data_IF_646746744383
#
_entry.id   IF_646746744383
#
_cell.length_a   1.000
_cell.length_b   1.000
_cell.length_c   1.000
_cell.angle_alpha   90.00
_cell.angle_beta   90.00
_cell.angle_gamma   90.00
#
_symmetry.space_group_name_H-M   'P 1'
#
loop_
_entity.id
_entity.type
_entity.pdbx_description
1 polymer ?
#
# COMPACT_ATOMS: atom_id res chain seq x y z
N UNK A 1 -16.81 -7.91 -43.13
CA UNK A 1 -15.99 -7.33 -42.57
C UNK A 1 -15.77 -6.69 -41.14
N UNK A 2 -14.89 -7.58 -40.59
CA UNK A 2 -14.80 -7.63 -38.86
C UNK A 2 -14.21 -7.01 -38.37
N UNK A 3 -14.74 -5.91 -37.92
CA UNK A 3 -14.12 -4.27 -37.49
C UNK A 3 -13.05 -4.62 -36.09
N UNK A 4 -11.78 -4.61 -36.32
CA UNK A 4 -10.81 -4.68 -35.41
C UNK A 4 -10.82 -3.67 -34.54
N UNK A 5 -12.03 -4.23 -33.30
CA UNK A 5 -11.53 -3.12 -32.40
C UNK A 5 -10.51 -3.17 -31.56
N UNK A 6 -9.18 -1.94 -31.67
CA UNK A 6 -8.01 -2.13 -31.53
C UNK A 6 -8.27 -1.90 -29.69
N UNK A 7 -8.11 -2.55 -29.18
CA UNK A 7 -8.38 -2.19 -27.66
C UNK A 7 -6.89 -1.76 -27.40
N UNK A 8 -6.88 -0.18 -27.21
CA UNK A 8 -6.10 0.73 -26.84
C UNK A 8 -5.98 0.86 -25.05
N UNK A 9 -4.65 -0.18 -24.56
CA UNK A 9 -4.75 -0.75 -23.38
C UNK A 9 -4.48 0.11 -22.38
N UNK A 10 -4.46 1.67 -22.75
CA UNK A 10 -3.44 2.82 -22.49
C UNK A 10 -3.74 4.05 -23.16
N UNK A 11 -4.67 4.56 -22.12
CA UNK A 11 -4.81 6.15 -23.29
C UNK A 11 -4.91 7.15 -21.97
N UNK A 12 -4.45 7.13 -20.68
CA UNK A 12 -3.55 8.09 -19.84
C UNK A 12 -2.80 7.28 -18.67
N UNK A 13 -1.29 7.57 -19.17
CA UNK A 13 -0.23 6.80 -18.26
C UNK A 13 -0.08 8.02 -16.79
N UNK A 14 0.27 9.37 -16.70
CA UNK A 14 0.53 9.88 -15.65
C UNK A 14 -0.37 10.16 -14.35
N UNK A 15 -1.49 9.98 -14.52
CA UNK A 15 -2.66 9.80 -13.67
C UNK A 15 -2.01 8.64 -12.75
N UNK A 16 -2.20 7.06 -14.02
CA UNK A 16 -2.06 5.90 -12.90
C UNK A 16 -0.71 5.55 -11.84
N UNK A 17 0.25 6.01 -13.13
CA UNK A 17 1.20 6.10 -12.13
C UNK A 17 2.08 7.32 -11.15
N UNK A 18 0.91 8.11 -10.46
CA UNK A 18 1.59 9.09 -9.89
C UNK A 18 0.51 8.24 -8.71
N UNK A 19 -0.68 7.87 -8.31
CA UNK A 19 -1.52 6.83 -7.33
C UNK A 19 -0.79 5.60 -7.66
N UNK A 20 -0.29 4.92 -8.34
CA UNK A 20 0.27 3.69 -8.04
C UNK A 20 1.52 3.59 -7.04
N UNK A 21 2.42 4.92 -7.64
CA UNK A 21 3.58 5.23 -6.82
C UNK A 21 3.14 5.53 -5.46
N UNK A 22 2.59 6.67 -5.28
CA UNK A 22 2.31 6.93 -3.79
C UNK A 22 1.81 5.60 -3.09
N UNK A 23 0.76 5.19 -3.14
CA UNK A 23 0.08 3.99 -2.67
C UNK A 23 0.91 2.68 -2.19
N UNK A 24 1.56 2.48 -3.50
CA UNK A 24 2.97 1.35 -3.03
C UNK A 24 3.97 2.23 -2.06
N UNK A 25 4.60 3.10 -2.34
CA UNK A 25 5.53 4.01 -1.33
C UNK A 25 4.70 3.99 0.41
N UNK A 26 3.70 4.25 0.30
CA UNK A 26 3.26 4.93 1.80
C UNK A 26 3.20 3.27 2.31
N UNK A 27 2.62 1.94 1.55
CA UNK A 27 2.73 0.64 2.33
C UNK A 27 4.15 -0.03 2.06
N UNK A 28 5.23 0.25 1.57
CA UNK A 28 6.26 -0.11 1.46
C UNK A 28 6.79 0.80 2.92
N UNK A 29 6.79 2.32 3.10
CA UNK A 29 7.21 2.78 4.35
C UNK A 29 6.68 2.55 5.51
N UNK A 30 5.16 2.29 5.92
CA UNK A 30 4.70 1.73 6.85
C UNK A 30 5.30 0.42 7.41
N UNK A 31 5.11 -0.56 6.43
CA UNK A 31 6.16 -1.93 6.40
C UNK A 31 7.59 -2.06 7.11
N UNK A 32 8.26 -0.85 6.34
CA UNK A 32 9.83 -0.64 6.79
C UNK A 32 9.78 -0.33 7.99
N UNK A 33 8.95 0.96 8.73
CA UNK A 33 8.98 1.48 9.82
C UNK A 33 8.38 0.30 11.75
N UNK A 34 7.34 -0.74 10.58
CA UNK A 34 6.79 -1.89 11.84
C UNK A 34 7.89 -2.92 11.90
N UNK A 35 9.07 -2.92 10.27
CA UNK A 35 10.02 -4.06 10.40
C UNK A 35 11.12 -3.37 11.65
N UNK A 36 11.47 -2.17 10.99
CA UNK A 36 12.39 -1.38 11.91
C UNK A 36 12.15 -1.65 13.85
N UNK A 37 10.77 -0.88 14.05
CA UNK A 37 9.91 -1.19 15.37
C UNK A 37 10.34 -2.82 16.10
N UNK A 38 9.99 -3.90 15.35
CA UNK A 38 10.42 -4.94 15.54
C UNK A 38 11.56 -5.72 15.40
N UNK A 39 12.36 -5.28 15.08
CA UNK A 39 13.70 -5.49 14.83
C UNK A 39 14.57 -4.78 15.91
N UNK A 40 14.45 -3.42 16.14
CA UNK A 40 15.08 -3.09 17.52
C UNK A 40 14.06 -3.64 18.65
N UNK A 41 12.90 -3.72 19.25
CA UNK A 41 12.22 -4.32 20.30
C UNK A 41 12.66 -5.81 20.25
N UNK A 42 13.22 -7.07 19.75
CA UNK A 42 13.34 -8.26 19.25
C UNK A 42 14.83 -7.76 20.35
N UNK A 43 15.93 -7.53 19.21
CA UNK A 43 17.25 -6.71 20.16
C UNK A 43 17.42 -6.21 21.92
N UNK A 44 16.56 -4.95 21.60
CA UNK A 44 16.47 -4.59 22.61
C UNK A 44 15.89 -6.04 24.41
N UNK A 45 14.84 -6.54 23.67
CA UNK A 45 14.73 -7.78 24.50
C UNK A 45 15.88 -8.58 24.97
N UNK A 46 16.40 -9.03 23.83
CA UNK A 46 18.09 -9.81 24.04
C UNK A 46 18.93 -9.46 24.65
N UNK A 47 19.27 -7.83 24.39
CA UNK A 47 20.17 -7.27 24.95
C UNK A 47 19.94 -6.95 26.67
N UNK A 48 18.80 -6.72 26.74
CA UNK A 48 18.49 -6.86 28.32
C UNK A 48 18.49 -8.30 29.46
N UNK A 49 18.12 -9.29 28.36
CA UNK A 49 18.28 -10.43 28.69
C UNK A 49 20.07 -10.87 28.80
N UNK A 50 20.75 -10.45 28.70
CA UNK A 50 22.03 -10.54 28.68
C UNK A 50 23.16 -9.20 29.79
N UNK A 51 21.88 -8.13 29.91
CA UNK A 51 22.38 -6.82 30.99
C UNK A 51 22.13 -7.52 32.14
N UNK A 52 21.09 -9.12 32.38
CA UNK A 52 20.56 -8.81 33.64
C UNK A 52 21.81 -9.10 34.52
N UNK A 53 21.22 -8.58 35.68
CA UNK A 53 21.90 -7.73 36.92
C UNK A 53 22.87 -9.55 37.49
N UNK A 54 21.65 -10.53 37.25
CA UNK A 54 22.20 -12.33 37.68
C UNK A 54 23.45 -12.41 37.02
N UNK A 55 24.04 -12.51 35.74
CA UNK A 55 24.72 -12.52 34.44
C UNK A 55 26.07 -11.60 35.32
N UNK A 56 25.53 -10.38 35.50
CA UNK A 56 26.83 -9.21 36.12
C UNK A 56 27.47 -9.74 37.53
N UNK A 57 26.49 -10.36 38.30
CA UNK A 57 26.50 -10.56 39.81
C UNK A 57 27.38 -12.14 39.61
N UNK A 58 26.81 -12.85 38.69
CA UNK A 58 27.95 -14.01 38.81
C UNK A 58 29.49 -13.64 38.21
N UNK A 59 29.67 -13.19 37.27
CA UNK A 59 30.74 -12.76 37.14
C UNK A 59 31.68 -11.90 37.97
N UNK A 60 30.72 -11.02 38.80
CA UNK A 60 31.36 -10.27 40.07
C UNK A 60 31.56 -11.47 41.11
N UNK A 61 31.02 -12.31 41.72
CA UNK A 61 30.78 -13.00 42.36
C UNK A 61 32.21 -14.24 42.09
N UNK A 62 32.35 -14.78 41.05
CA UNK A 62 33.28 -15.46 40.81
C UNK A 62 34.48 -14.70 40.52
N UNK A 63 34.94 -13.49 40.05
CA UNK A 63 35.66 -12.76 40.15
C UNK A 63 36.26 -12.62 41.58
N UNK A 64 35.39 -12.31 42.95
CA UNK A 64 35.55 -12.13 44.16
C UNK A 64 36.19 -13.31 44.67
N UNK A 65 35.33 -14.57 44.62
CA UNK A 65 36.08 -15.91 44.88
C UNK A 65 37.17 -16.00 44.51
N UNK A 66 37.88 -15.85 43.90
CA UNK A 66 39.25 -15.93 43.01
C UNK A 66 40.01 -15.37 43.64
N UNK A 67 39.61 -13.83 43.77
CA UNK A 67 40.92 -12.77 44.87
C UNK A 67 40.88 -13.41 46.12
N UNK A 68 39.55 -13.97 46.63
CA UNK A 68 39.99 -14.54 47.90
C UNK A 68 40.61 -15.98 47.81
N UNK A 69 40.83 -16.76 46.78
CA UNK A 69 41.98 -17.77 46.68
C UNK A 69 42.99 -17.51 46.58
N UNK A 70 43.17 -16.27 45.96
CA UNK A 70 44.64 -15.86 45.59
C UNK A 70 44.96 -15.15 46.92
N UNK A 71 44.13 -14.69 47.88
CA UNK A 71 44.51 -13.64 49.12
C UNK A 71 45.08 -14.88 50.34
N UNK A 72 44.69 -16.53 50.04
CA UNK A 72 44.46 -17.92 50.54
C UNK A 72 46.12 -18.24 49.98
N UNK A 73 46.20 -18.33 48.75
CA UNK A 73 47.07 -18.72 47.52
C UNK A 73 48.55 -17.63 48.39
N UNK A 74 48.48 -16.82 48.32
CA UNK A 74 49.37 -15.68 48.57
C UNK A 74 50.67 -16.03 49.70
N UNK A 75 50.17 -17.13 50.44
CA UNK A 75 50.90 -17.77 51.26
C UNK A 75 52.11 -19.28 50.36
N UNK A 76 51.88 -18.96 49.05
CA UNK A 76 52.46 -19.61 48.19
C UNK A 76 52.50 -19.37 46.72
N UNK A 77 53.95 -19.26 46.03
CA UNK A 77 53.71 -18.19 44.66
C UNK A 77 52.94 -17.96 43.61
N UNK A 78 52.97 -17.09 43.04
CA UNK A 78 51.48 -16.94 42.15
C UNK A 78 52.33 -17.32 40.14
N UNK A 79 52.20 -18.61 39.47
CA UNK A 79 51.97 -18.75 38.71
C UNK A 79 50.91 -18.48 37.70
N UNK A 80 49.88 -18.55 38.21
CA UNK A 80 48.46 -19.15 37.38
C UNK A 80 47.62 -17.88 37.39
N UNK A 81 47.79 -16.83 37.89
CA UNK A 81 46.96 -15.50 37.93
C UNK A 81 46.71 -14.65 36.43
N UNK A 82 47.78 -14.70 35.79
CA UNK A 82 47.83 -13.91 34.83
C UNK A 82 46.63 -15.02 33.47
N UNK A 83 47.14 -15.81 33.41
CA UNK A 83 46.26 -16.77 32.83
C UNK A 83 44.59 -16.87 32.62
N UNK A 84 44.37 -16.15 34.15
CA UNK A 84 42.53 -16.21 34.58
C UNK A 84 42.35 -14.76 34.39
N UNK A 85 43.28 -13.95 34.31
CA UNK A 85 42.71 -12.53 33.97
C UNK A 85 42.82 -12.21 32.28
N UNK A 86 43.69 -13.20 31.42
CA UNK A 86 43.21 -13.20 30.12
C UNK A 86 42.04 -14.60 29.50
N UNK A 87 41.56 -15.21 30.33
CA UNK A 87 40.32 -15.91 30.42
C UNK A 87 39.27 -15.06 30.14
N UNK A 88 39.29 -14.58 31.17
CA UNK A 88 37.93 -13.16 31.90
C UNK A 88 37.64 -11.79 30.82
N UNK A 89 39.04 -11.58 30.08
CA UNK A 89 39.32 -10.67 29.01
C UNK A 89 38.66 -11.65 27.62
N UNK A 90 38.64 -12.78 27.47
CA UNK A 90 38.65 -13.80 26.64
C UNK A 90 37.18 -14.35 26.88
N UNK A 91 36.68 -14.23 27.74
CA UNK A 91 35.11 -14.28 27.92
C UNK A 91 34.46 -13.74 27.40
N UNK A 92 34.95 -12.33 27.81
CA UNK A 92 34.06 -11.10 27.38
C UNK A 92 34.18 -10.85 25.98
N UNK A 93 35.08 -11.46 25.13
CA UNK A 93 35.33 -11.41 23.74
C UNK A 93 34.67 -12.46 23.66
N UNK A 94 34.69 -13.78 23.88
CA UNK A 94 33.30 -14.37 23.41
C UNK A 94 32.17 -14.26 23.84
N UNK A 95 31.61 -13.47 24.72
CA UNK A 95 30.34 -12.88 24.28
C UNK A 95 30.11 -12.31 23.52
N UNK A 96 30.91 -11.36 23.18
CA UNK A 96 30.97 -10.64 21.89
C UNK A 96 30.83 -11.08 20.92
N UNK A 97 31.69 -12.62 20.97
CA UNK A 97 31.19 -12.97 19.28
C UNK A 97 30.27 -14.04 19.19
N UNK A 98 29.67 -14.51 20.68
CA UNK A 98 28.31 -15.24 20.40
C UNK A 98 26.94 -14.10 19.95
N UNK A 99 27.32 -12.98 20.27
CA UNK A 99 26.51 -11.54 20.50
C UNK A 99 26.65 -11.45 18.49
N UNK A 100 27.33 -11.09 18.17
CA UNK A 100 27.90 -10.80 16.80
C UNK A 100 27.20 -12.04 15.85
N UNK A 101 27.46 -13.23 16.31
CA UNK A 101 26.82 -14.67 15.58
C UNK A 101 25.60 -14.84 15.82
N UNK A 102 24.39 -14.23 17.07
CA UNK A 102 23.83 -14.15 16.96
C UNK A 102 23.08 -13.03 15.97
N UNK A 103 23.48 -11.81 16.25
CA UNK A 103 23.04 -10.94 15.48
C UNK A 103 23.20 -11.29 13.44
N UNK A 104 24.56 -11.82 13.05
CA UNK A 104 24.25 -12.12 11.68
C UNK A 104 23.38 -13.26 11.33
N UNK A 105 23.54 -14.16 12.16
CA UNK A 105 22.19 -15.42 11.65
C UNK A 105 21.17 -15.00 11.77
N UNK A 106 20.58 -13.90 12.94
CA UNK A 106 19.48 -14.15 12.63
C UNK A 106 18.76 -12.84 11.45
N UNK A 107 20.30 -11.56 11.20
CA UNK A 107 19.94 -10.75 9.54
C UNK A 107 20.23 -12.07 8.49
N UNK A 108 20.78 -12.90 8.30
CA UNK A 108 20.99 -13.87 7.40
C UNK A 108 19.96 -14.42 7.14
N UNK A 109 18.33 -14.72 8.05
CA UNK A 109 17.63 -14.94 8.11
C UNK A 109 16.07 -14.09 8.01
N UNK A 110 16.92 -13.17 8.33
CA UNK A 110 15.62 -12.39 8.62
C UNK A 110 15.28 -10.93 7.40
N UNK A 111 16.48 -10.70 7.10
CA UNK A 111 17.03 -9.39 6.16
C UNK A 111 16.09 -9.93 4.39
N UNK A 112 16.82 -11.28 4.07
CA UNK A 112 15.70 -11.59 2.86
C UNK A 112 14.49 -11.81 2.55
N UNK A 113 13.54 -12.46 3.96
CA UNK A 113 12.62 -12.66 4.03
C UNK A 113 11.95 -11.65 3.94
N UNK A 114 11.90 -10.12 4.54
CA UNK A 114 11.73 -8.89 4.30
C UNK A 114 11.68 -8.43 3.36
N UNK A 115 12.93 -8.41 2.39
CA UNK A 115 12.73 -7.63 1.00
C UNK A 115 11.86 -8.82 -0.06
N UNK A 116 11.72 -10.02 0.57
CA UNK A 116 11.03 -11.00 -0.47
C UNK A 116 9.63 -10.12 -0.25
N UNK A 117 8.89 -9.97 1.28
CA UNK A 117 7.90 -9.13 1.72
C UNK A 117 7.51 -8.53 1.25
N UNK A 118 8.54 -6.88 0.60
CA UNK A 118 8.45 -5.93 0.25
C UNK A 118 8.29 -5.95 -1.25
N UNK A 119 9.05 -7.00 -1.79
CA UNK A 119 9.05 -7.24 -3.18
C UNK A 119 7.46 -7.64 -3.42
N UNK A 120 6.46 -8.92 -2.76
CA UNK A 120 5.81 -9.13 -3.18
C UNK A 120 4.29 -8.42 -2.68
N UNK A 121 4.79 -7.58 -1.63
CA UNK A 121 3.61 -6.24 -1.47
C UNK A 121 3.62 -5.35 -2.30
N UNK A 122 4.66 -5.06 -2.68
CA UNK A 122 4.74 -4.01 -4.15
C UNK A 122 4.55 -4.59 -5.13
N UNK A 123 4.16 -5.66 -5.55
CA UNK A 123 4.22 -6.45 -6.99
C UNK A 123 2.17 -6.28 -6.51
N UNK A 124 1.97 -7.12 -5.58
CA UNK A 124 0.57 -7.39 -5.11
C UNK A 124 -0.56 -5.72 -5.31
N UNK A 125 0.43 -4.79 -4.61
CA UNK A 125 0.03 -3.24 -4.79
C UNK A 125 0.24 -2.66 -6.08
N UNK A 126 0.80 -2.93 -6.94
CA UNK A 126 0.58 -2.34 -8.46
C UNK A 126 -0.40 -3.39 -9.06
N UNK A 127 -0.20 -4.71 -8.96
CA UNK A 127 -1.18 -5.11 -9.28
C UNK A 127 -3.04 -5.06 -8.80
N UNK A 128 -3.14 -4.88 -8.03
CA UNK A 128 -4.85 -4.06 -7.71
C UNK A 128 -4.70 -2.97 -8.02
N UNK A 129 -3.87 -1.95 -7.75
CA UNK A 129 -4.14 -0.93 -8.63
C UNK A 129 -4.75 -0.68 -9.74
N UNK A 130 -3.75 -1.19 -10.97
CA UNK A 130 -4.35 -1.38 -11.86
C UNK A 130 -5.35 -1.65 -12.47
N UNK A 131 -5.89 -2.89 -11.45
CA UNK A 131 -7.50 -2.80 -11.17
C UNK A 131 -8.32 -1.98 -11.05
N UNK A 132 -8.40 -0.79 -10.45
CA UNK A 132 -8.82 0.54 -10.22
C UNK A 132 -8.72 1.51 -11.32
N UNK A 133 -7.32 1.89 -11.63
CA UNK A 133 -6.93 2.74 -12.21
C UNK A 133 -7.33 3.23 -13.61
N UNK A 134 -7.53 1.85 -14.05
CA UNK A 134 -8.78 1.37 -15.87
C UNK A 134 -9.60 1.87 -16.10
N UNK A 135 -10.79 1.53 -14.92
CA UNK A 135 -12.38 1.87 -14.72
C UNK A 135 -12.15 3.57 -14.69
N UNK A 136 -11.77 3.92 -13.91
CA UNK A 136 -11.62 5.44 -13.46
C UNK A 136 -11.08 6.12 -14.67
N UNK A 137 -10.49 5.61 -15.35
CA UNK A 137 -9.84 6.89 -16.85
C UNK A 137 -11.15 6.49 -17.68
N UNK A 138 -11.76 5.42 -17.49
CA UNK A 138 -13.09 5.15 -19.15
C UNK A 138 -14.33 5.49 -18.15
N UNK A 139 -14.46 6.17 -16.62
CA UNK A 139 -15.25 7.09 -15.74
C UNK A 139 -15.32 8.75 -16.58
N UNK A 140 -13.81 9.00 -16.45
CA UNK A 140 -13.41 10.15 -17.07
C UNK A 140 -13.72 10.48 -18.27
N UNK A 141 -13.40 9.14 -19.16
CA UNK A 141 -13.80 9.85 -20.64
C UNK A 141 -15.34 9.57 -20.66
N UNK A 142 -16.32 8.72 -20.61
CA UNK A 142 -17.32 8.68 -21.25
C UNK A 142 -18.36 10.10 -20.17
N UNK A 143 -18.13 10.48 -19.03
CA UNK A 143 -18.40 11.75 -18.63
C UNK A 143 -17.80 13.06 -19.56
N UNK A 144 -16.20 13.29 -20.01
CA UNK A 144 -16.64 14.09 -20.79
C UNK A 144 -16.91 13.66 -22.47
N UNK A 145 -17.70 12.39 -22.90
CA UNK A 145 -18.20 12.36 -23.86
C UNK A 145 -19.67 13.06 -23.72
N UNK A 146 -20.05 12.46 -22.55
CA UNK A 146 -21.56 13.24 -22.10
C UNK A 146 -21.92 14.90 -21.91
N UNK A 147 -20.66 15.53 -21.59
CA UNK A 147 -20.00 17.17 -21.57
C UNK A 147 -20.32 18.04 -22.43
N UNK A 148 -19.79 16.52 -23.73
CA UNK A 148 -19.35 17.19 -25.03
C UNK A 148 -20.49 16.99 -26.01
N UNK A 149 -22.03 16.38 -25.39
CA UNK A 149 -22.91 16.23 -26.07
C UNK A 149 -23.53 15.24 -26.77
N UNK A 150 -22.49 13.82 -26.17
CA UNK A 150 -23.15 12.72 -26.92
C UNK A 150 -23.59 11.62 -25.80
N UNK A 151 -24.55 12.02 -25.60
CA UNK A 151 -25.31 11.08 -24.67
C UNK A 151 -25.53 9.51 -25.21
N UNK A 152 -25.20 9.20 -26.63
CA UNK A 152 -25.23 7.98 -26.69
C UNK A 152 -24.23 7.06 -26.50
N UNK A 153 -23.01 7.74 -25.91
CA UNK A 153 -21.77 6.98 -25.44
C UNK A 153 -22.42 5.81 -24.08
N UNK A 154 -21.89 4.55 -23.84
CA UNK A 154 -22.03 3.61 -23.17
C UNK A 154 -20.59 3.23 -22.59
N UNK A 155 -20.85 3.21 -21.33
CA UNK A 155 -19.54 2.33 -20.42
C UNK A 155 -19.86 0.61 -20.60
N UNK A 156 -18.40 0.37 -20.38
CA UNK A 156 -18.00 -1.05 -20.17
C UNK A 156 -16.75 -1.26 -19.52
N UNK A 157 -16.71 -2.12 -18.28
CA UNK A 157 -15.64 -2.15 -17.43
C UNK A 157 -15.52 -3.60 -18.01
N UNK A 158 -13.74 -3.88 -17.62
CA UNK A 158 -13.41 -5.89 -18.06
C UNK A 158 -13.97 -6.68 -17.13
N UNK A 159 -13.98 -7.69 -16.91
CA UNK A 159 -14.65 -8.72 -16.28
C UNK A 159 -13.92 -8.55 -15.22
N UNK A 160 -12.46 -8.24 -14.64
CA UNK A 160 -11.89 -8.35 -13.93
C UNK A 160 -11.69 -7.15 -13.26
N UNK A 161 -12.63 -6.00 -13.70
CA UNK A 161 -12.44 -4.83 -13.31
C UNK A 161 -13.27 -4.42 -11.99
N UNK A 162 -12.76 -3.51 -11.37
CA UNK A 162 -13.89 -2.88 -10.05
C UNK A 162 -14.57 -1.93 -10.46
N UNK A 163 -15.85 -1.56 -9.98
CA UNK A 163 -17.00 -0.64 -9.92
C UNK A 163 -17.91 -0.71 -10.84
N UNK A 164 -18.48 -1.84 -11.25
CA UNK A 164 -18.82 -2.82 -12.81
C UNK A 164 -20.39 -1.66 -12.13
N UNK A 165 -21.26 -1.96 -10.40
CA UNK A 165 -22.15 -1.63 -10.74
C UNK A 165 -22.40 -0.14 -11.03
N UNK A 166 -21.48 0.59 -10.33
CA UNK A 166 -21.53 2.37 -10.97
C UNK A 166 -21.47 2.20 -12.56
N UNK A 167 -20.67 1.27 -13.06
CA UNK A 167 -20.60 1.41 -14.52
C UNK A 167 -22.26 1.25 -15.11
N UNK A 168 -22.94 0.02 -14.68
CA UNK A 168 -24.51 0.09 -14.53
C UNK A 168 -25.55 1.37 -14.22
N UNK A 169 -25.03 1.84 -13.18
CA UNK A 169 -26.32 3.24 -12.93
C UNK A 169 -25.41 3.76 -13.99
N UNK A 170 -24.21 4.39 -14.30
CA UNK A 170 -23.71 5.47 -15.11
C UNK A 170 -24.54 5.01 -16.51
N UNK A 171 -24.37 3.95 -17.14
CA UNK A 171 -25.30 3.49 -17.98
C UNK A 171 -26.55 3.79 -17.84
N UNK A 172 -27.57 3.77 -16.83
CA UNK A 172 -28.91 4.13 -17.37
C UNK A 172 -28.90 5.95 -17.19
N UNK A 173 -28.01 5.73 -16.46
CA UNK A 173 -27.80 7.46 -16.46
C UNK A 173 -28.14 8.19 -17.67
N UNK A 174 -27.06 8.24 -18.91
CA UNK A 174 -26.59 8.21 -19.88
C UNK A 174 -27.58 7.83 -20.53
N UNK A 175 -28.34 6.83 -21.08
CA UNK A 175 -29.65 6.07 -21.42
C UNK A 175 -31.02 7.04 -20.73
N UNK A 176 -30.88 7.14 -19.88
CA UNK A 176 -31.95 8.44 -19.60
C UNK A 176 -31.67 9.99 -20.40
N UNK A 177 -30.65 10.22 -19.92
CA UNK A 177 -30.03 11.72 -20.60
C UNK A 177 -30.51 11.69 -22.58
N UNK A 178 -30.10 10.59 -23.01
CA UNK A 178 -30.10 9.59 -24.67
C UNK A 178 -31.69 10.13 -24.73
N UNK A 179 -32.39 9.54 -23.86
CA UNK A 179 -34.20 9.84 -24.32
C UNK A 179 -34.90 11.18 -24.45
N UNK A 180 -34.33 11.65 -22.93
CA UNK A 180 -35.10 13.07 -22.37
C UNK A 180 -34.66 13.88 -23.71
N UNK A 181 -32.94 13.61 -24.55
CA UNK A 181 -32.38 14.97 -25.56
C UNK A 181 -33.06 14.34 -26.85
N UNK A 182 -33.50 13.02 -26.99
CA UNK A 182 -34.11 12.52 -28.17
C UNK A 182 -35.55 12.94 -28.25
N UNK A 183 -36.04 12.49 -27.11
CA UNK A 183 -37.30 12.81 -26.99
C UNK A 183 -38.05 14.80 -27.67
N UNK A 184 -36.98 15.44 -27.08
CA UNK A 184 -36.37 16.90 -27.23
C UNK A 184 -36.43 17.09 -28.64
N UNK A 185 -35.63 16.32 -29.45
CA UNK A 185 -35.31 16.29 -30.60
C UNK A 185 -36.59 16.00 -31.37
N UNK A 186 -37.63 15.37 -31.04
CA UNK A 186 -38.93 14.74 -31.60
C UNK A 186 -39.65 15.49 -32.09
N UNK A 187 -39.88 16.15 -30.62
CA UNK A 187 -41.00 17.05 -30.58
C UNK A 187 -40.67 18.10 -31.25
N UNK A 188 -39.43 18.91 -31.37
CA UNK A 188 -39.02 19.93 -32.56
C UNK A 188 -39.25 19.68 -33.91
N UNK A 189 -39.10 18.48 -34.20
CA UNK A 189 -39.22 17.89 -35.75
C UNK A 189 -40.52 17.43 -35.84
N UNK A 190 -41.63 16.93 -35.23
CA UNK A 190 -42.73 16.53 -35.78
C UNK A 190 -43.65 18.10 -35.30
N UNK A 191 -43.27 19.17 -34.58
CA UNK A 191 -44.64 20.64 -34.68
C UNK A 191 -43.63 21.06 -35.35
N UNK A 192 -42.84 21.25 -35.89
CA UNK A 192 -42.00 22.44 -36.91
C UNK A 192 -42.66 23.41 -37.26
N UNK A 193 -43.97 22.75 -37.95
CA UNK A 193 -45.05 23.88 -38.66
C UNK A 193 -45.83 24.22 -37.64
N UNK A 194 -45.85 23.61 -36.19
CA UNK A 194 -46.96 24.48 -35.86
C UNK A 194 -46.35 24.94 -34.40
N UNK A 195 -45.90 26.15 -33.96
CA UNK A 195 -45.04 26.49 -32.91
C UNK A 195 -45.79 26.98 -31.88
N UNK A 196 -46.91 26.99 -31.80
CA UNK A 196 -47.79 27.21 -30.11
C UNK A 196 -48.01 26.01 -29.59
N UNK A 197 -48.23 24.96 -30.76
CA UNK A 197 -48.16 23.46 -29.77
C UNK A 197 -46.81 22.94 -29.36
N UNK A 198 -45.68 23.40 -29.90
CA UNK A 198 -44.26 23.01 -29.61
C UNK A 198 -44.30 23.46 -28.30
N UNK A 199 -44.42 24.78 -28.24
CA UNK A 199 -44.26 25.33 -26.92
C UNK A 199 -44.90 25.23 -25.98
N UNK A 200 -45.71 24.24 -26.39
CA UNK A 200 -47.35 23.79 -25.37
C UNK A 200 -46.16 22.24 -24.72
N UNK A 201 -46.10 21.69 -25.52
CA UNK A 201 -45.60 20.22 -25.07
C UNK A 201 -43.64 20.44 -24.50
N UNK A 202 -43.19 21.57 -25.16
CA UNK A 202 -41.77 21.64 -24.65
C UNK A 202 -42.25 21.75 -23.23
N UNK A 203 -42.70 22.88 -22.52
CA UNK A 203 -43.48 23.15 -21.47
C UNK A 203 -43.48 21.90 -20.63
N UNK A 204 -44.86 21.22 -21.02
CA UNK A 204 -44.98 19.94 -20.37
C UNK A 204 -43.63 19.12 -20.36
N UNK A 205 -43.24 18.58 -21.10
CA UNK A 205 -41.72 18.06 -20.98
C UNK A 205 -40.73 18.45 -20.00
N UNK A 206 -40.60 19.86 -19.31
CA UNK A 206 -39.34 20.18 -18.90
C UNK A 206 -40.27 20.46 -17.71
N UNK A 207 -41.40 20.79 -17.18
CA UNK A 207 -42.25 20.89 -15.55
C UNK A 207 -41.57 19.99 -14.66
N UNK A 208 -41.19 18.69 -15.26
CA UNK A 208 -40.73 17.82 -14.23
C UNK A 208 -39.32 17.64 -13.73
N UNK A 209 -38.63 18.65 -14.89
CA UNK A 209 -37.59 18.59 -14.61
C UNK A 209 -36.70 19.38 -13.71
N UNK A 210 -36.09 19.75 -12.29
CA UNK A 210 -35.26 20.37 -11.82
C UNK A 210 -34.08 20.59 -12.24
N UNK A 211 -33.56 22.29 -12.40
CA UNK A 211 -32.31 22.61 -12.94
C UNK A 211 -31.91 23.67 -11.73
N UNK A 212 -30.86 24.15 -11.79
CA UNK A 212 -30.36 25.54 -11.10
C UNK A 212 -30.71 26.67 -11.53
N UNK A 213 -32.02 26.80 -12.55
CA UNK A 213 -32.56 27.89 -12.87
C UNK A 213 -34.08 27.97 -12.10
N UNK A 214 -34.17 26.80 -11.56
CA UNK A 214 -35.63 26.71 -10.96
C UNK A 214 -34.89 26.80 -9.58
N UNK A 215 -34.37 27.55 -8.58
CA UNK A 215 -33.81 27.54 -7.24
C UNK A 215 -33.29 29.13 -6.86
#
# INVERSE_FOLDING_TARGET
MRKERRKKFLINRPFQFRYMAILTGVLVSVLSVAFISLYFGIWGGVLDAFSDEQVQNDLIMASRMVEYEKARILSQEPEGALGFFKQAEKLSLRQRDIFKNILDETNRGLIPKFLLLIALIAWASIYLSHKVAGPFYRFQMSLKNIRDGNFSSRMFLRKSDEGKFIAQQFNQTAEYLDRFVGEIKALVRQNKDNPQKLSQKLQDKLADTKTSADS
#
